data_IF_235623233425
#
_entry.id   IF_235623233425
#
_cell.length_a   1.000
_cell.length_b   1.000
_cell.length_c   1.000
_cell.angle_alpha   90.00
_cell.angle_beta   90.00
_cell.angle_gamma   90.00
#
_symmetry.space_group_name_H-M   'P 1'
#
loop_
_entity.id
_entity.type
_entity.pdbx_description
1 polymer ?
#
# COMPACT_ATOMS: atom_id res chain seq x y z
N UNK A 1 11.61 6.44 -4.65
CA UNK A 1 10.50 5.91 -4.36
C UNK A 1 9.79 7.10 -4.49
N UNK A 2 9.04 7.91 -5.32
CA UNK A 2 8.56 9.44 -5.32
C UNK A 2 6.63 9.27 -4.97
N UNK A 3 6.51 10.23 -3.88
CA UNK A 3 5.04 10.28 -3.73
C UNK A 3 5.19 12.03 -3.72
N UNK A 4 3.81 12.29 -4.48
CA UNK A 4 3.26 13.74 -4.66
C UNK A 4 2.32 14.15 -3.95
N UNK A 5 1.44 13.54 -3.21
CA UNK A 5 0.69 13.61 -2.15
C UNK A 5 0.44 14.73 -1.01
N UNK A 6 1.84 15.32 -0.92
CA UNK A 6 2.04 16.28 0.12
C UNK A 6 1.95 17.75 -0.49
N UNK A 7 2.01 17.79 -1.61
CA UNK A 7 2.08 19.15 -2.67
C UNK A 7 0.73 19.24 -3.34
N UNK A 8 0.74 20.57 -3.58
CA UNK A 8 -0.68 21.28 -4.21
C UNK A 8 -1.19 20.01 -5.26
N UNK A 9 -2.48 19.38 -5.05
CA UNK A 9 -3.26 18.60 -5.89
C UNK A 9 -2.84 19.05 -7.21
N UNK A 10 -3.11 20.17 -8.20
CA UNK A 10 -3.00 20.75 -9.47
C UNK A 10 -1.61 20.20 -9.99
N UNK A 11 -0.67 20.40 -8.60
CA UNK A 11 0.51 20.54 -9.20
C UNK A 11 1.42 18.95 -9.23
N UNK A 12 0.70 18.10 -8.02
CA UNK A 12 0.96 16.51 -7.97
C UNK A 12 0.46 16.06 -9.48
N UNK A 13 -0.69 16.43 -10.17
CA UNK A 13 -1.01 16.00 -11.21
C UNK A 13 0.11 16.04 -12.29
N UNK A 14 0.72 17.12 -12.66
CA UNK A 14 1.43 17.53 -13.54
C UNK A 14 2.81 16.91 -13.19
N UNK A 15 3.58 16.57 -11.69
CA UNK A 15 4.66 15.93 -11.52
C UNK A 15 4.35 14.13 -12.06
N UNK A 16 3.28 13.46 -11.35
CA UNK A 16 3.06 12.27 -11.35
C UNK A 16 3.08 11.93 -12.61
N UNK A 17 2.32 12.75 -13.31
CA UNK A 17 2.36 12.43 -15.22
C UNK A 17 3.75 12.54 -15.87
N UNK A 18 4.45 13.75 -16.12
CA UNK A 18 5.83 13.71 -16.31
C UNK A 18 6.79 12.59 -15.57
N UNK A 19 6.50 12.12 -13.98
CA UNK A 19 7.07 10.88 -13.29
C UNK A 19 7.12 9.86 -13.95
N UNK A 20 5.98 9.67 -14.44
CA UNK A 20 4.92 8.33 -15.61
C UNK A 20 6.02 8.27 -16.70
N UNK A 21 5.47 9.46 -17.51
CA UNK A 21 5.78 9.62 -18.87
C UNK A 21 7.80 9.15 -18.85
N UNK A 22 8.34 9.91 -18.05
CA UNK A 22 9.93 9.41 -17.79
C UNK A 22 10.10 7.86 -17.30
N UNK A 23 9.40 7.31 -16.70
CA UNK A 23 9.55 5.83 -16.31
C UNK A 23 9.41 5.12 -17.51
N UNK A 24 7.80 5.24 -18.29
CA UNK A 24 7.80 4.72 -19.26
C UNK A 24 8.75 4.40 -20.57
N UNK A 25 9.20 5.83 -20.64
CA UNK A 25 10.28 6.38 -21.30
C UNK A 25 11.70 5.16 -21.11
N UNK A 26 12.21 5.25 -19.97
CA UNK A 26 12.90 4.26 -19.59
C UNK A 26 13.12 2.64 -19.60
N UNK A 27 11.43 2.33 -19.61
CA UNK A 27 11.20 0.93 -19.74
C UNK A 27 10.65 0.80 -21.06
N UNK A 28 10.98 1.59 -21.70
CA UNK A 28 10.56 1.07 -23.30
C UNK A 28 12.08 0.51 -24.04
N UNK A 29 12.94 1.26 -23.19
CA UNK A 29 14.51 0.56 -23.83
C UNK A 29 15.06 -0.90 -22.70
N UNK A 30 13.77 -1.41 -22.42
CA UNK A 30 14.33 -2.75 -21.45
C UNK A 30 12.95 -3.65 -21.18
N UNK A 31 12.14 -3.55 -22.39
CA UNK A 31 10.59 -4.21 -22.42
C UNK A 31 10.81 -5.41 -21.68
N UNK A 32 11.15 -5.91 -22.01
CA UNK A 32 11.79 -7.62 -21.30
C UNK A 32 12.14 -7.84 -20.35
N UNK A 33 12.60 -6.69 -19.94
CA UNK A 33 13.44 -6.80 -18.20
C UNK A 33 12.63 -5.96 -17.13
N UNK A 34 12.12 -5.03 -17.33
CA UNK A 34 11.62 -3.61 -16.36
C UNK A 34 9.65 -3.46 -16.97
N UNK A 35 9.26 -3.68 -15.88
CA UNK A 35 7.55 -3.04 -16.42
C UNK A 35 7.90 -1.89 -15.03
N UNK A 36 6.68 -1.36 -15.07
CA UNK A 36 6.29 -0.08 -14.22
C UNK A 36 4.93 -0.31 -13.70
N UNK A 37 4.89 0.48 -12.04
CA UNK A 37 3.76 1.20 -11.20
C UNK A 37 3.45 2.95 -11.24
N UNK A 38 2.17 2.81 -12.31
CA UNK A 38 2.31 4.37 -12.13
C UNK A 38 2.15 4.63 -10.21
N UNK A 39 2.61 6.03 -10.42
CA UNK A 39 2.84 7.33 -9.40
C UNK A 39 1.32 7.79 -9.84
N UNK A 40 0.46 8.18 -8.85
CA UNK A 40 -0.93 8.51 -8.60
C UNK A 40 -0.88 9.93 -7.66
N UNK A 41 -1.83 11.09 -8.33
CA UNK A 41 -1.85 12.29 -7.57
C UNK A 41 -2.84 11.63 -6.33
N UNK A 42 -2.72 10.87 -5.33
CA UNK A 42 -3.59 10.55 -3.89
C UNK A 42 -4.56 12.03 -3.53
N UNK A 43 -4.14 13.00 -3.96
CA UNK A 43 -5.09 14.19 -3.01
C UNK A 43 -6.33 14.25 -3.54
N UNK A 44 -6.80 13.62 -5.10
CA UNK A 44 -7.58 13.80 -5.55
C UNK A 44 -7.64 12.25 -6.73
N UNK A 45 -8.65 11.63 -5.80
CA UNK A 45 -9.12 10.20 -6.41
C UNK A 45 -9.36 10.39 -7.84
N UNK A 46 -10.47 11.73 -8.68
CA UNK A 46 -10.64 11.20 -9.49
C UNK A 46 -9.54 11.11 -10.69
N UNK A 47 -9.14 12.59 -10.24
CA UNK A 47 -7.34 12.40 -10.86
C UNK A 47 -6.59 11.01 -11.03
N UNK A 48 -6.74 10.65 -10.03
CA UNK A 48 -6.06 9.49 -9.73
C UNK A 48 -5.96 8.37 -10.46
N UNK A 49 -7.26 8.12 -10.44
CA UNK A 49 -8.27 6.76 -11.77
C UNK A 49 -7.93 7.43 -13.04
N UNK A 50 -8.23 8.87 -13.48
CA UNK A 50 -7.58 8.97 -14.73
C UNK A 50 -6.22 8.99 -15.40
N UNK A 51 -5.16 9.19 -14.42
CA UNK A 51 -3.65 9.08 -14.52
C UNK A 51 -3.59 7.39 -14.75
N UNK A 52 -3.90 6.85 -13.29
CA UNK A 52 -4.04 5.08 -13.44
C UNK A 52 -4.57 5.04 -15.04
N UNK A 53 -5.45 4.84 -15.43
CA UNK A 53 -6.38 4.33 -16.84
C UNK A 53 -5.34 4.88 -18.26
N UNK A 54 -5.08 5.77 -17.70
CA UNK A 54 -3.79 6.59 -18.90
C UNK A 54 -2.50 5.75 -18.99
N UNK A 55 -1.96 5.71 -17.70
CA UNK A 55 -0.78 4.91 -17.16
C UNK A 55 -1.06 2.89 -17.91
N UNK A 56 -1.94 2.17 -17.24
CA UNK A 56 -1.93 0.93 -18.19
C UNK A 56 -2.23 1.02 -19.57
N UNK A 57 -3.04 1.79 -20.25
CA UNK A 57 -4.11 1.89 -21.23
C UNK A 57 -2.59 2.49 -22.73
N UNK A 58 -2.27 3.44 -21.71
CA UNK A 58 -1.00 4.58 -23.03
C UNK A 58 0.48 4.28 -22.29
N UNK A 59 0.47 3.51 -21.02
CA UNK A 59 1.91 3.70 -21.23
C UNK A 59 2.30 1.89 -20.94
N UNK A 60 1.79 1.43 -20.60
CA UNK A 60 2.00 -0.32 -20.40
C UNK A 60 2.42 -0.70 -19.04
N UNK A 61 1.95 0.16 -17.62
CA UNK A 61 2.19 -0.16 -16.82
C UNK A 61 1.25 -1.25 -15.91
N UNK A 62 1.98 -1.63 -15.08
CA UNK A 62 0.63 -3.16 -14.41
C UNK A 62 0.12 -2.75 -13.09
N UNK A 63 0.25 -1.34 -12.77
CA UNK A 63 -0.59 -0.97 -11.51
C UNK A 63 -0.72 0.13 -11.28
N UNK A 64 -0.92 0.46 -9.74
CA UNK A 64 -0.25 1.38 -9.04
C UNK A 64 0.30 1.58 -8.18
N UNK A 65 1.21 1.97 -7.79
CA UNK A 65 2.51 2.27 -6.49
C UNK A 65 2.24 3.58 -5.56
N UNK A 66 1.35 3.29 -4.60
CA UNK A 66 0.91 4.44 -3.12
C UNK A 66 1.33 4.41 -2.20
N UNK A 67 1.39 5.66 -1.50
CA UNK A 67 2.31 5.72 -0.01
C UNK A 67 1.05 5.38 0.73
N UNK A 68 1.50 5.28 2.35
CA UNK A 68 0.54 4.69 3.34
C UNK A 68 0.14 6.02 3.66
N UNK A 69 0.36 7.28 3.87
CA UNK A 69 0.01 8.43 4.30
C UNK A 69 -0.22 9.18 2.91
N UNK A 70 -1.53 9.44 2.32
CA UNK A 70 -2.20 10.70 1.94
C UNK A 70 -3.55 11.57 2.54
N UNK A 71 -4.09 12.93 2.03
CA UNK A 71 -4.99 13.28 2.79
C UNK A 71 -6.01 12.72 3.04
N UNK A 72 -6.84 11.95 2.24
CA UNK A 72 -8.10 11.40 2.27
C UNK A 72 -8.40 9.83 3.44
N UNK A 73 -6.99 9.34 2.91
CA UNK A 73 -6.44 8.10 3.77
C UNK A 73 -7.46 6.82 2.87
N UNK A 74 -7.38 5.64 3.57
CA UNK A 74 -8.00 4.17 2.31
C UNK A 74 -9.31 4.44 2.75
N UNK A 75 -9.77 4.64 3.94
CA UNK A 75 -11.14 4.14 4.46
C UNK A 75 -11.97 5.55 4.00
N UNK A 76 -12.07 6.18 2.90
CA UNK A 76 -12.61 7.42 2.40
C UNK A 76 -13.44 7.43 1.41
N UNK A 77 -15.14 7.62 1.84
CA UNK A 77 -15.74 7.32 0.44
C UNK A 77 -15.91 7.91 -0.83
N UNK A 78 -14.77 8.83 -0.89
CA UNK A 78 -14.26 9.39 -2.40
C UNK A 78 -13.20 8.37 -3.11
N UNK A 79 -12.56 7.74 -1.86
CA UNK A 79 -11.84 6.53 -2.73
C UNK A 79 -12.37 5.64 -3.74
N UNK A 80 -13.64 5.30 -3.57
CA UNK A 80 -14.71 3.71 -4.10
C UNK A 80 -14.63 4.36 -5.44
N UNK A 81 -14.58 5.71 -5.75
CA UNK A 81 -14.50 5.55 -7.35
C UNK A 81 -13.32 4.75 -7.80
N UNK A 82 -12.01 5.24 -7.23
CA UNK A 82 -10.50 4.96 -7.35
C UNK A 82 -10.59 3.60 -7.34
N UNK A 83 -10.86 2.55 -6.12
CA UNK A 83 -11.36 1.11 -6.55
C UNK A 83 -12.12 0.82 -7.36
N UNK A 84 -12.97 1.34 -7.34
CA UNK A 84 -13.77 0.39 -8.90
C UNK A 84 -13.10 0.36 -10.01
N UNK A 85 -12.12 1.77 -10.28
CA UNK A 85 -11.43 1.72 -11.56
C UNK A 85 -9.90 0.70 -11.30
N UNK A 86 -9.40 1.02 -10.18
CA UNK A 86 -8.64 -0.80 -9.94
C UNK A 86 -8.64 -1.82 -10.71
N UNK A 87 -9.92 -2.09 -10.15
CA UNK A 87 -10.84 -3.48 -10.32
C UNK A 87 -11.46 -3.66 -12.19
N UNK A 88 -11.66 -2.78 -11.98
CA UNK A 88 -12.33 -2.58 -13.83
C UNK A 88 -11.07 -2.76 -14.75
N UNK A 89 -9.73 -2.25 -14.69
CA UNK A 89 -8.59 -2.31 -14.69
C UNK A 89 -7.73 -3.54 -14.57
N UNK A 90 -8.39 -4.20 -13.94
CA UNK A 90 -7.72 -5.52 -13.37
C UNK A 90 -6.21 -5.49 -13.07
N UNK A 91 -5.79 -4.53 -11.91
CA UNK A 91 -4.52 -4.16 -11.56
C UNK A 91 -4.61 -3.93 -10.36
N UNK A 92 -3.51 -4.65 -9.80
CA UNK A 92 -2.39 -3.86 -8.62
C UNK A 92 -2.75 -2.79 -8.39
N UNK A 93 -2.47 -2.82 -6.53
CA UNK A 93 -2.43 -1.53 -5.49
C UNK A 93 -0.95 -2.15 -4.60
N UNK A 94 0.32 -1.34 -5.44
CA UNK A 94 1.44 -1.92 -4.01
C UNK A 94 1.39 -0.24 -3.31
N UNK A 95 1.32 -1.04 -1.95
CA UNK A 95 1.15 -0.51 -1.34
C UNK A 95 2.71 -0.28 -0.37
N UNK A 96 3.40 1.23 -0.28
CA UNK A 96 4.73 1.34 0.42
C UNK A 96 4.63 2.83 1.13
N UNK A 97 5.45 2.63 2.76
CA UNK A 97 5.47 3.21 3.77
C UNK A 97 5.36 4.90 2.76
N UNK A 98 5.33 5.59 3.03
CA UNK A 98 5.47 7.11 3.02
C UNK A 98 5.13 8.17 4.36
N UNK A 99 5.68 7.81 5.04
CA UNK A 99 5.84 8.66 6.39
C UNK A 99 5.89 9.95 5.93
N UNK A 100 4.97 10.76 6.58
CA UNK A 100 5.20 12.86 6.43
C UNK A 100 6.83 13.15 6.43
N UNK A 101 7.46 12.10 7.00
CA UNK A 101 9.09 12.36 7.20
C UNK A 101 10.17 12.53 6.38
N UNK A 102 9.14 11.88 4.90
CA UNK A 102 9.88 12.24 3.73
C UNK A 102 10.31 13.47 2.92
N UNK A 103 8.74 14.03 3.54
CA UNK A 103 8.15 15.75 2.89
C UNK A 103 8.40 16.21 4.12
N UNK A 104 8.72 16.29 5.62
CA UNK A 104 8.69 17.31 7.01
C UNK A 104 9.16 16.17 7.90
N UNK A 105 9.41 16.92 9.29
CA UNK A 105 9.52 15.97 10.38
C UNK A 105 8.31 15.10 10.31
N UNK A 106 9.07 13.89 10.89
CA UNK A 106 8.10 12.82 11.54
C UNK A 106 7.15 13.60 12.40
N UNK A 107 6.14 12.59 13.09
CA UNK A 107 5.30 13.73 13.66
C UNK A 107 5.32 13.00 15.44
N UNK A 108 6.39 11.85 15.08
CA UNK A 108 6.58 11.57 17.02
C UNK A 108 8.35 11.59 17.64
N UNK A 109 8.71 12.67 17.68
CA UNK A 109 10.43 12.78 18.19
C UNK A 109 11.05 12.02 18.04
N UNK A 110 10.22 10.48 18.94
CA UNK A 110 10.96 9.71 19.41
C UNK A 110 11.78 8.46 18.29
N UNK A 111 11.24 8.95 17.06
CA UNK A 111 11.59 8.11 15.58
C UNK A 111 12.87 9.37 15.06
N UNK A 112 13.30 10.41 15.39
CA UNK A 112 14.08 11.09 14.97
C UNK A 112 15.78 10.63 14.74
N UNK A 113 16.07 9.73 15.61
CA UNK A 113 16.71 9.35 16.11
C UNK A 113 17.01 7.94 15.29
N UNK A 114 18.79 7.30 15.36
CA UNK A 114 18.94 5.63 14.78
C UNK A 114 17.79 5.38 13.46
N UNK A 115 17.78 5.90 12.65
CA UNK A 115 16.96 5.89 11.73
C UNK A 115 15.67 5.13 12.05
N UNK A 116 15.13 4.89 13.36
CA UNK A 116 14.13 4.43 13.94
C UNK A 116 12.36 4.76 12.93
N UNK A 117 12.78 6.24 12.17
CA UNK A 117 11.39 6.22 11.12
C UNK A 117 11.96 5.38 10.14
N UNK A 118 12.46 4.68 10.01
CA UNK A 118 12.88 3.64 8.55
C UNK A 118 12.62 2.59 9.35
N UNK A 119 12.82 2.08 10.35
CA UNK A 119 12.97 1.09 10.77
C UNK A 119 11.54 0.55 11.84
N UNK A 120 11.09 1.37 12.48
CA UNK A 120 10.09 1.22 13.41
C UNK A 120 8.75 2.04 12.47
N UNK A 121 8.93 2.98 11.91
CA UNK A 121 8.28 4.17 11.24
C UNK A 121 7.44 3.39 10.09
N UNK A 122 7.69 2.90 9.53
CA UNK A 122 7.62 2.13 7.96
C UNK A 122 6.94 1.06 8.47
N UNK A 123 7.37 0.35 9.36
CA UNK A 123 6.36 -0.80 9.74
C UNK A 123 4.99 -0.73 10.78
N UNK A 124 4.92 0.26 11.32
CA UNK A 124 3.93 0.94 11.93
C UNK A 124 2.84 1.32 10.89
N UNK A 125 3.21 2.48 9.87
CA UNK A 125 2.86 2.84 8.82
C UNK A 125 1.76 1.77 8.02
N UNK A 126 2.76 1.17 8.01
CA UNK A 126 2.15 -0.50 7.14
C UNK A 126 0.86 -0.84 7.44
N UNK A 127 1.52 -1.34 8.57
CA UNK A 127 0.31 -2.06 10.06
C UNK A 127 -0.94 -1.02 10.09
N UNK A 128 -0.71 0.19 10.13
CA UNK A 128 -2.01 1.26 10.00
C UNK A 128 -2.66 1.07 8.90
N UNK A 129 -2.09 1.12 7.90
CA UNK A 129 -3.13 1.09 6.71
C UNK A 129 -3.57 0.05 6.11
N UNK A 130 -2.84 -1.36 6.55
CA UNK A 130 -3.59 -2.61 6.56
C UNK A 130 -5.07 -2.63 7.64
N UNK A 131 -4.56 -1.76 8.45
CA UNK A 131 -5.98 -1.58 9.55
C UNK A 131 -7.18 -0.66 9.39
N UNK A 132 -6.76 0.45 8.23
CA UNK A 132 -7.48 1.30 8.08
C UNK A 132 -8.43 0.68 6.64
N UNK A 133 -8.17 -0.30 5.49
CA UNK A 133 -8.43 -0.93 4.72
C UNK A 133 -8.91 -2.12 5.07
N UNK A 134 -8.83 -2.76 6.17
CA UNK A 134 -9.74 -3.86 6.87
C UNK A 134 -11.00 -3.39 7.43
N UNK A 135 -10.90 -2.49 8.42
CA UNK A 135 -11.82 -2.19 9.59
C UNK A 135 -12.93 -0.63 8.81
N UNK A 136 -12.36 0.31 7.69
CA UNK A 136 -12.96 0.53 7.03
C UNK A 136 -13.63 0.39 5.85
N UNK A 137 -13.50 -1.17 5.30
CA UNK A 137 -14.34 -2.42 4.80
C UNK A 137 -14.03 -2.06 3.49
N UNK A 138 -12.54 -1.50 3.19
CA UNK A 138 -12.33 -1.49 1.39
C UNK A 138 -12.48 -3.29 0.88
N UNK A 139 -11.70 -3.92 0.76
CA UNK A 139 -12.20 -5.24 0.50
C UNK A 139 -13.14 -5.86 0.40
N UNK A 140 -14.04 -5.57 1.72
CA UNK A 140 -15.67 -5.74 1.99
C UNK A 140 -16.47 -6.00 0.79
N UNK A 141 -16.39 -4.07 0.22
CA UNK A 141 -16.50 -3.59 -0.91
C UNK A 141 -16.29 -4.04 -2.02
N UNK A 142 -14.82 -4.10 -2.14
CA UNK A 142 -14.15 -4.73 -3.25
C UNK A 142 -13.50 -5.62 -3.46
N UNK A 143 -13.60 -6.96 -3.19
CA UNK A 143 -13.22 -7.88 -3.18
C UNK A 143 -12.15 -8.81 -4.06
N UNK A 144 -12.59 -7.98 -5.30
CA UNK A 144 -11.67 -8.12 -6.08
C UNK A 144 -10.74 -7.43 -6.77
N UNK A 145 -10.73 -6.19 -5.21
CA UNK A 145 -9.23 -5.15 -5.37
C UNK A 145 -7.93 -6.09 -5.29
N UNK A 146 -6.83 -6.14 -6.02
CA UNK A 146 -5.74 -6.64 -5.59
C UNK A 146 -5.03 -5.75 -5.13
N UNK A 147 -4.42 -6.00 -3.79
CA UNK A 147 -3.66 -5.16 -3.32
C UNK A 147 -2.11 -6.03 -2.43
N UNK A 148 -1.12 -5.03 -2.70
CA UNK A 148 -0.54 -5.55 -2.38
C UNK A 148 0.91 -4.79 -1.54
N UNK A 149 1.05 -5.16 -0.55
CA UNK A 149 1.87 -4.11 0.62
C UNK A 149 3.23 -4.58 0.81
N UNK A 150 4.33 -3.58 1.20
CA UNK A 150 5.75 -3.86 1.01
C UNK A 150 5.94 -4.62 2.23
N UNK A 151 7.46 -5.25 2.87
CA UNK A 151 7.72 -5.40 4.33
C UNK A 151 7.01 -6.57 5.00
N UNK A 152 6.55 -7.13 4.41
CA UNK A 152 5.65 -8.00 5.10
C UNK A 152 4.30 -7.66 5.98
N UNK A 153 3.89 -6.28 5.42
CA UNK A 153 2.83 -5.94 5.77
C UNK A 153 3.23 -4.76 7.16
N UNK A 154 4.48 -4.59 7.58
CA UNK A 154 4.98 -4.25 9.00
C UNK A 154 5.06 -5.40 10.52
N UNK A 155 4.03 -4.41 11.10
CA UNK A 155 3.79 -5.51 12.17
C UNK A 155 2.96 -6.38 12.01
N UNK A 156 2.03 -7.02 11.13
CA UNK A 156 0.78 -6.69 11.50
C UNK A 156 0.47 -8.71 11.64
N UNK A 157 1.70 -9.12 11.22
CA UNK A 157 1.95 -10.66 11.87
C UNK A 157 1.71 -11.19 12.99
N UNK A 158 2.40 -10.24 13.79
CA UNK A 158 2.74 -10.26 15.13
C UNK A 158 1.29 -9.61 15.39
N UNK A 159 0.74 -8.79 15.12
CA UNK A 159 -0.30 -7.85 15.87
C UNK A 159 -1.81 -8.77 15.09
N UNK A 160 -1.66 -9.57 14.33
CA UNK A 160 -3.10 -9.93 13.57
C UNK A 160 -3.97 -10.65 14.68
N UNK A 161 -3.79 -11.54 15.52
CA UNK A 161 -4.33 -11.44 16.71
C UNK A 161 -5.10 -10.65 17.41
N UNK A 162 -4.40 -9.90 18.21
CA UNK A 162 -5.02 -8.45 18.54
C UNK A 162 -5.70 -7.72 17.91
N UNK A 163 -5.71 -7.41 16.77
CA UNK A 163 -6.51 -6.90 15.66
C UNK A 163 -7.74 -7.46 15.66
N UNK A 164 -7.86 -9.05 15.17
CA UNK A 164 -8.96 -9.29 15.17
C UNK A 164 -9.82 -9.28 16.20
N UNK A 165 -9.33 -9.70 17.94
CA UNK A 165 -9.75 -9.58 19.04
C UNK A 165 -10.85 -8.70 19.14
N UNK A 166 -9.83 -7.31 18.62
CA UNK A 166 -10.41 -5.84 18.36
C UNK A 166 -11.88 -5.67 17.81
N UNK A 167 -11.41 -6.47 16.55
CA UNK A 167 -12.62 -6.25 15.40
C UNK A 167 -14.13 -7.12 15.92
N UNK A 168 -13.88 -8.06 16.99
CA UNK A 168 -14.63 -8.61 17.49
C UNK A 168 -15.68 -7.97 18.34
N UNK A 169 -14.91 -7.80 19.56
CA UNK A 169 -15.02 -6.92 20.45
C UNK A 169 -15.32 -5.53 20.88
N UNK A 170 -14.57 -4.60 20.05
CA UNK A 170 -14.71 -3.36 20.44
C UNK A 170 -16.14 -2.59 19.77
N UNK A 171 -16.53 -1.80 20.44
CA UNK A 171 -17.78 -1.25 20.44
C UNK A 171 -17.20 -0.11 18.98
N UNK A 172 -16.13 0.64 18.74
CA UNK A 172 -15.57 1.14 17.50
C UNK A 172 -15.29 0.23 16.46
N UNK A 173 -15.36 -0.97 16.31
CA UNK A 173 -15.50 -1.43 15.23
C UNK A 173 -17.08 -1.36 14.32
N UNK A 174 -16.66 -1.64 13.39
CA UNK A 174 -18.18 -1.68 12.49
C UNK A 174 -18.74 -3.04 12.26
N UNK A 175 -19.91 -3.31 12.33
CA UNK A 175 -20.99 -4.91 12.72
C UNK A 175 -20.81 -5.42 11.86
N UNK A 176 -20.02 -5.65 10.48
CA UNK A 176 -19.75 -6.42 9.57
C UNK A 176 -18.66 -7.09 9.65
N UNK A 177 -17.68 -6.64 10.42
CA UNK A 177 -16.31 -7.01 10.76
C UNK A 177 -15.91 -7.78 12.21
N UNK A 178 -17.61 -7.80 13.04
CA UNK A 178 -17.44 -8.54 14.24
C UNK A 178 -17.54 -9.75 14.24
N UNK A 179 -18.27 -10.47 13.43
CA UNK A 179 -17.61 -11.75 12.72
C UNK A 179 -16.71 -12.20 13.20
N UNK A 180 -16.87 -13.62 14.01
CA UNK A 180 -15.00 -14.08 14.76
C UNK A 180 -14.65 -14.98 13.25
N UNK A 181 -13.66 -14.10 13.34
CA UNK A 181 -12.30 -14.74 12.15
C UNK A 181 -12.35 -13.82 10.84
N UNK A 182 -13.28 -12.75 11.17
CA UNK A 182 -13.74 -11.91 9.51
C UNK A 182 -12.14 -11.52 9.55
N UNK A 183 -11.79 -10.54 10.56
CA UNK A 183 -10.49 -9.76 9.98
C UNK A 183 -8.89 -10.89 9.57
N UNK A 184 -9.13 -12.04 9.61
CA UNK A 184 -7.96 -12.64 9.22
C UNK A 184 -8.55 -13.38 7.83
N UNK A 185 -10.15 -13.73 7.84
CA UNK A 185 -10.35 -13.72 5.98
C UNK A 185 -9.39 -12.18 5.04
N UNK A 186 -10.34 -11.07 5.56
CA UNK A 186 -9.92 -10.12 5.22
C UNK A 186 -8.75 -9.74 4.93
N UNK A 187 -7.87 -10.12 5.70
CA UNK A 187 -6.24 -9.77 5.92
C UNK A 187 -5.83 -11.11 4.83
N UNK A 188 -6.19 -11.82 4.68
CA UNK A 188 -5.49 -13.42 3.65
C UNK A 188 -6.12 -12.78 2.57
N UNK A 189 -7.01 -11.83 1.95
CA UNK A 189 -7.26 -11.41 0.60
C UNK A 189 -6.02 -10.60 0.27
N UNK A 190 -5.41 -9.97 0.98
CA UNK A 190 -4.11 -8.86 0.75
C UNK A 190 -2.93 -10.06 0.18
N UNK A 191 -2.46 -9.51 -0.26
CA UNK A 191 -0.77 -9.70 -1.01
C UNK A 191 0.33 -8.83 -0.13
N UNK A 192 1.72 -9.87 0.36
CA UNK A 192 2.63 -9.35 1.22
C UNK A 192 3.67 -9.42 0.18
N UNK A 193 4.54 -8.66 -0.06
CA UNK A 193 6.21 -8.79 -0.44
C UNK A 193 7.06 -9.61 0.63
N UNK A 194 7.60 -10.45 0.58
CA UNK A 194 8.38 -11.15 1.21
C UNK A 194 9.73 -10.76 1.42
N UNK A 195 10.01 -9.06 1.57
CA UNK A 195 11.05 -8.64 1.63
C UNK A 195 10.98 -7.91 3.15
N UNK A 196 11.53 -9.95 4.13
CA UNK A 196 11.68 -10.35 5.60
C UNK A 196 12.87 -10.40 5.53
N UNK A 197 13.77 -9.68 6.71
CA UNK A 197 15.04 -9.84 7.16
C UNK A 197 15.37 -11.30 8.42
N UNK A 198 14.34 -12.27 8.46
CA UNK A 198 14.48 -12.83 9.60
C UNK A 198 13.42 -14.35 9.00
N UNK A 199 13.99 -15.53 8.99
CA UNK A 199 13.02 -16.54 8.53
C UNK A 199 11.80 -16.79 9.48
N UNK A 200 12.65 -16.63 10.85
CA UNK A 200 11.32 -16.87 12.24
C UNK A 200 10.01 -15.64 11.66
N UNK A 201 10.43 -14.68 11.38
CA UNK A 201 9.41 -13.47 10.76
C UNK A 201 8.77 -13.65 9.26
N UNK A 202 9.34 -14.67 8.55
CA UNK A 202 8.41 -15.03 7.55
C UNK A 202 7.69 -16.10 7.60
N UNK A 203 7.96 -16.65 8.49
CA UNK A 203 7.73 -17.78 8.91
C UNK A 203 6.20 -17.47 9.68
N UNK A 204 6.51 -16.50 10.59
CA UNK A 204 4.99 -16.35 11.26
C UNK A 204 4.22 -15.97 10.14
N UNK A 205 4.77 -14.52 9.29
CA UNK A 205 3.86 -14.14 8.06
C UNK A 205 3.53 -15.19 7.49
N UNK A 206 4.00 -16.23 6.88
CA UNK A 206 2.94 -17.27 6.19
C UNK A 206 2.16 -18.23 6.94
N UNK A 207 2.22 -18.40 8.38
CA UNK A 207 0.94 -18.84 8.96
C UNK A 207 0.04 -18.35 9.22
N UNK A 208 -0.02 -16.86 8.95
CA UNK A 208 -0.95 -15.86 8.97
C UNK A 208 -1.33 -15.66 8.06
N UNK A 209 -1.19 -15.15 6.86
CA UNK A 209 -1.85 -15.03 5.43
C UNK A 209 -2.09 -15.89 4.54
N UNK A 210 -0.59 -16.77 4.71
CA UNK A 210 -0.35 -18.23 3.69
C UNK A 210 0.45 -18.00 2.68
N UNK A 211 1.32 -18.91 2.05
CA UNK A 211 2.36 -19.01 1.44
C UNK A 211 1.73 -18.42 0.20
N UNK A 212 0.95 -18.82 -0.25
CA UNK A 212 0.26 -18.23 -1.71
C UNK A 212 -0.28 -16.50 -1.96
N UNK A 213 -0.13 -16.04 -1.09
CA UNK A 213 -0.33 -14.59 -0.76
C UNK A 213 0.90 -13.55 -0.57
N UNK A 214 1.96 -13.97 -1.12
CA UNK A 214 3.34 -13.44 -1.21
C UNK A 214 4.20 -13.45 -2.61
N UNK A 215 4.58 -11.96 -2.66
CA UNK A 215 5.51 -12.08 -3.68
C UNK A 215 6.86 -11.74 -3.50
N UNK A 216 7.22 -12.15 -4.25
CA UNK A 216 9.36 -11.70 -4.14
C UNK A 216 9.83 -9.88 -4.40
N UNK A 217 9.67 -9.71 -2.94
CA UNK A 217 10.40 -8.18 -2.97
C UNK A 217 12.02 -8.39 -2.66
N UNK A 218 12.68 -7.49 -3.33
CA UNK A 218 14.19 -7.54 -3.11
C UNK A 218 14.45 -6.64 -2.63
N UNK A 219 13.68 -5.10 -2.69
CA UNK A 219 14.76 -3.80 -2.41
C UNK A 219 15.79 -3.13 -2.93
N UNK A 220 15.74 -4.29 -4.08
CA UNK A 220 16.85 -3.54 -5.16
C UNK A 220 17.49 -2.23 -4.77
N UNK A 221 18.69 -1.83 -4.53
CA UNK A 221 19.58 -0.14 -5.06
C UNK A 221 18.73 0.22 -3.26
N UNK A 222 17.99 -0.42 -2.26
CA UNK A 222 17.45 -0.39 -0.90
C UNK A 222 18.96 -0.48 -0.15
N UNK A 223 18.92 0.38 1.18
CA UNK A 223 20.31 -0.08 1.93
C UNK A 223 20.49 -1.37 2.69
N UNK A 224 19.16 -2.50 2.71
CA UNK A 224 18.53 -3.50 3.31
C UNK A 224 18.57 -4.51 2.16
N UNK A 225 19.12 -4.37 1.04
CA UNK A 225 18.88 -6.12 0.47
C UNK A 225 19.47 -6.81 0.71
N UNK A 226 18.95 -7.96 0.75
CA UNK A 226 18.83 -9.14 1.06
C UNK A 226 20.13 -9.65 0.82
#
# INVERSE_FOLDING_TARGET
ITYFHFIDPKEAIGYCKLHNDTMANSISKHRNRLGGFASLPMQDPQAASKELERSIKDLGFHGAYIGTDFPLGFAHKEMDDFYSCCVELDVPLFIHPSPQGINGPYSDNRLDLYSLDLTVGFANDETAALGNLIFGGVLHRYPDLDICISHGGGNIAFLAGRMALAAENRHTSPDWIKEKGEFLRQLQLIWFDNHVHQEASLTLLEEIVGKERQVLGTNFLGWDQP
#
